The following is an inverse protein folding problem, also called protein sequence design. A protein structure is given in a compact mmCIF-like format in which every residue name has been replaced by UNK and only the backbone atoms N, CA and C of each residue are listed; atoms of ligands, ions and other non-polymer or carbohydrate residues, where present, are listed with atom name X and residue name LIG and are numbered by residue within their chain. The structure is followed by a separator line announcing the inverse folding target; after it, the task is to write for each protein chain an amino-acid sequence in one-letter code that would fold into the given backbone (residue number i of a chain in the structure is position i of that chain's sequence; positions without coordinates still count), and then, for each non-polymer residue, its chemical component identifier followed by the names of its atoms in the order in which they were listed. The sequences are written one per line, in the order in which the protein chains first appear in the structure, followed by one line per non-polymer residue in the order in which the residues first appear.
data_IF_276451642585
#
_entry.id   IF_276451642585
#
_cell.length_a   1.000
_cell.length_b   1.000
_cell.length_c   1.000
_cell.angle_alpha   90.00
_cell.angle_beta   90.00
_cell.angle_gamma   90.00
#
_symmetry.space_group_name_H-M   'P 1'
#
loop_
_entity.id
_entity.type
_entity.pdbx_description
1 polymer ?
#
# COMPACT_ATOMS: atom_id res chain seq x y z
N UNK A 1 -2.60 21.66 -6.20
CA UNK A 1 -1.23 20.95 -6.92
C UNK A 1 -0.09 19.87 -5.81
N UNK A 2 -0.30 18.78 -6.23
CA UNK A 2 0.53 17.87 -5.04
C UNK A 2 2.37 18.13 -5.10
N UNK A 3 2.91 18.72 -3.87
CA UNK A 3 4.45 19.35 -3.33
C UNK A 3 5.41 18.40 -4.06
N UNK A 4 5.97 19.55 -5.12
CA UNK A 4 6.97 19.03 -6.42
C UNK A 4 8.26 17.91 -5.14
N UNK A 5 8.65 17.41 -5.65
CA UNK A 5 9.93 15.98 -4.67
C UNK A 5 11.17 17.07 -4.55
N UNK A 6 11.33 18.11 -4.89
CA UNK A 6 12.11 18.73 -4.84
C UNK A 6 12.28 19.75 -3.20
N UNK A 7 11.01 20.13 -3.00
CA UNK A 7 10.78 20.76 -2.19
C UNK A 7 10.55 19.85 -0.36
N UNK A 8 9.55 18.66 -0.99
CA UNK A 8 9.32 17.56 0.06
C UNK A 8 11.17 17.30 0.57
N UNK A 9 12.42 17.14 -0.26
CA UNK A 9 13.85 16.44 -0.24
C UNK A 9 14.54 17.25 1.01
N UNK A 10 14.28 18.90 0.46
CA UNK A 10 14.45 20.04 1.34
C UNK A 10 13.95 19.86 3.03
N UNK A 11 12.78 19.52 3.88
CA UNK A 11 11.89 19.51 4.49
C UNK A 11 12.74 18.31 5.38
N UNK A 12 13.37 17.35 4.45
CA UNK A 12 13.93 16.44 5.42
C UNK A 12 12.96 14.82 5.10
N UNK A 13 13.36 13.73 5.92
CA UNK A 13 12.38 12.84 5.94
C UNK A 13 11.15 12.35 7.34
N UNK A 14 10.37 12.29 6.89
CA UNK A 14 9.19 12.15 7.07
C UNK A 14 8.17 12.88 7.04
N UNK A 15 8.43 14.36 6.14
CA UNK A 15 7.88 16.04 5.62
C UNK A 15 6.70 14.78 5.03
N UNK A 16 5.46 14.93 5.77
CA UNK A 16 4.22 15.30 5.40
C UNK A 16 3.22 16.49 4.80
N UNK A 17 2.63 16.13 3.23
CA UNK A 17 1.50 17.24 3.40
C UNK A 17 0.45 16.88 2.64
N UNK A 18 -0.68 17.27 3.13
CA UNK A 18 -2.13 16.12 3.51
C UNK A 18 -3.02 18.01 1.99
N UNK A 19 -3.65 17.36 1.04
CA UNK A 19 -4.65 18.69 0.47
C UNK A 19 -5.96 17.61 0.44
N UNK A 20 -6.85 18.40 0.72
CA UNK A 20 -8.64 17.83 0.17
C UNK A 20 -8.82 18.22 -1.19
N UNK A 21 -9.25 17.26 -1.92
CA UNK A 21 -9.83 17.64 -2.90
C UNK A 21 -11.36 16.57 -2.92
N UNK A 22 -12.28 17.90 -3.73
CA UNK A 22 -13.71 16.91 -3.81
C UNK A 22 -13.46 17.12 -5.28
N UNK A 23 -14.22 15.31 -5.34
CA UNK A 23 -14.63 15.56 -7.07
C UNK A 23 -16.00 14.62 -6.68
N UNK A 24 -16.79 15.01 -7.70
CA UNK A 24 -18.54 14.67 -7.75
C UNK A 24 -19.03 14.17 -6.28
N UNK A 25 -18.84 15.34 -5.33
CA UNK A 25 -19.45 15.36 -4.20
C UNK A 25 -18.79 14.70 -3.01
N UNK A 26 -17.95 14.18 -3.75
CA UNK A 26 -16.88 13.00 -2.74
C UNK A 26 -15.83 13.77 -2.20
N UNK A 27 -15.39 13.62 -1.44
CA UNK A 27 -13.82 14.49 -0.83
C UNK A 27 -13.21 13.40 -0.55
N UNK A 28 -11.60 13.40 -1.29
CA UNK A 28 -10.71 12.66 -1.32
C UNK A 28 -9.17 13.64 -0.99
N UNK A 29 -8.67 12.71 0.14
CA UNK A 29 -7.40 12.94 0.90
C UNK A 29 -6.51 12.88 0.24
N UNK A 30 -5.36 13.36 -0.19
CA UNK A 30 -4.08 13.40 -1.18
C UNK A 30 -3.24 14.02 0.18
N UNK A 31 -2.82 12.50 0.32
CA UNK A 31 -1.25 12.56 1.78
C UNK A 31 -0.40 11.96 0.52
N UNK A 32 0.66 12.96 0.55
CA UNK A 32 2.32 12.96 0.57
C UNK A 32 3.23 12.97 1.29
N UNK A 33 4.07 11.79 1.22
CA UNK A 33 5.02 11.56 2.51
C UNK A 33 6.47 11.08 2.08
N UNK A 34 7.41 11.31 2.95
CA UNK A 34 9.06 11.28 2.50
C UNK A 34 9.60 10.50 2.98
N UNK A 35 9.58 9.05 2.74
CA UNK A 35 10.23 8.37 3.35
C UNK A 35 11.74 8.23 3.14
N UNK A 36 11.93 7.54 2.00
CA UNK A 36 13.08 7.24 1.11
C UNK A 36 12.87 7.78 -0.27
N UNK A 37 12.28 8.01 -0.76
CA UNK A 37 11.18 8.68 -1.89
C UNK A 37 10.08 9.30 -1.28
N UNK A 38 9.75 9.94 -2.84
CA UNK A 38 8.40 10.62 -2.06
C UNK A 38 7.30 9.83 -2.21
N UNK A 39 5.96 9.23 -1.82
CA UNK A 39 4.87 8.31 -1.84
C UNK A 39 3.88 9.02 -2.16
N UNK A 40 2.92 9.29 -2.38
CA UNK A 40 1.55 9.76 -3.17
C UNK A 40 0.45 8.41 -2.62
N UNK A 41 -0.49 9.08 -1.53
CA UNK A 41 -1.43 8.27 -1.48
C UNK A 41 -2.49 8.81 -1.53
N UNK A 42 -3.74 8.79 -2.23
CA UNK A 42 -5.17 8.78 -2.02
C UNK A 42 -6.15 8.14 -1.61
N UNK A 43 -6.48 8.89 -0.45
CA UNK A 43 -7.82 8.23 0.15
C UNK A 43 -9.47 9.17 0.21
N UNK A 44 -10.22 8.56 0.81
CA UNK A 44 -11.56 8.80 1.62
C UNK A 44 -11.34 8.83 2.80
N UNK A 45 -10.72 7.71 3.00
CA UNK A 45 -11.08 7.08 4.49
C UNK A 45 -9.97 7.87 5.17
N UNK A 46 -8.48 7.93 5.34
CA UNK A 46 -7.55 7.93 6.04
C UNK A 46 -7.04 9.27 5.57
N UNK A 47 -6.69 10.51 6.38
CA UNK A 47 -5.72 11.46 6.17
C UNK A 47 -4.63 11.22 6.69
N UNK A 48 -3.75 12.48 6.96
CA UNK A 48 -2.57 12.26 7.90
C UNK A 48 -2.18 12.12 9.30
N UNK A 49 -2.89 12.64 9.90
CA UNK A 49 -3.42 12.55 10.86
C UNK A 49 -4.32 11.83 12.15
N UNK A 50 -3.65 11.17 12.99
CA UNK A 50 -2.96 11.22 13.51
C UNK A 50 -1.63 10.63 13.42
N UNK A 51 -0.28 11.23 13.23
CA UNK A 51 1.10 10.39 12.76
C UNK A 51 1.08 9.46 13.82
N UNK A 52 1.73 8.01 12.91
CA UNK A 52 2.29 7.76 14.24
C UNK A 52 3.76 7.04 13.70
N UNK A 53 4.49 6.82 14.63
CA UNK A 53 5.92 6.56 14.82
C UNK A 53 6.37 5.12 14.02
N UNK A 54 7.03 5.25 12.95
CA UNK A 54 7.39 3.46 12.63
C UNK A 54 8.64 3.46 12.33
N UNK A 55 9.21 2.08 13.19
CA UNK A 55 10.84 2.32 13.01
C UNK A 55 11.38 1.55 11.59
N UNK A 56 12.16 2.53 10.91
CA UNK A 56 12.64 2.67 9.80
C UNK A 56 14.41 2.53 9.69
N UNK A 57 14.79 1.65 8.67
CA UNK A 57 16.15 1.70 8.63
C UNK A 57 16.38 2.61 7.66
N UNK A 58 17.72 3.26 8.27
CA UNK A 58 18.57 4.42 7.52
C UNK A 58 20.06 3.96 7.19
N UNK A 59 19.94 4.03 6.00
CA UNK A 59 21.28 3.14 5.10
C UNK A 59 22.28 4.49 5.86
N UNK A 60 22.15 5.98 5.70
CA UNK A 60 23.06 6.62 5.92
C UNK A 60 23.92 6.60 7.31
N UNK A 61 23.39 6.09 8.57
CA UNK A 61 23.27 6.29 9.43
C UNK A 61 24.02 4.60 10.41
N UNK A 62 23.42 3.49 9.42
CA UNK A 62 23.40 2.28 9.73
C UNK A 62 22.79 1.76 10.78
N UNK A 63 21.45 2.55 11.01
CA UNK A 63 20.64 2.34 12.49
C UNK A 63 19.38 2.27 12.02
N UNK A 64 18.57 2.03 13.06
CA UNK A 64 16.93 1.79 13.13
C UNK A 64 16.93 3.40 13.94
N UNK A 65 15.68 4.39 12.59
CA UNK A 65 15.36 5.13 13.69
C UNK A 65 13.51 5.33 13.46
N UNK A 66 13.25 5.99 14.25
CA UNK A 66 11.49 6.25 14.62
C UNK A 66 11.17 7.54 13.67
N UNK A 67 10.62 7.30 12.59
CA UNK A 67 10.28 8.17 11.21
C UNK A 67 8.43 8.14 11.52
N UNK A 68 8.12 9.59 11.78
CA UNK A 68 6.60 9.83 11.72
C UNK A 68 6.01 9.43 10.68
N UNK A 69 5.18 8.63 10.08
CA UNK A 69 4.15 8.30 9.57
C UNK A 69 2.67 8.37 9.35
N UNK A 70 2.31 8.70 8.12
CA UNK A 70 0.45 9.33 8.08
C UNK A 70 -0.04 7.99 8.55
N UNK A 71 -1.37 8.37 9.24
CA UNK A 71 -2.19 7.32 9.15
C UNK A 71 -2.80 6.83 7.97
N UNK A 72 -3.16 7.37 7.09
CA UNK A 72 -3.44 6.75 5.50
C UNK A 72 -2.50 5.91 5.24
N UNK A 73 -1.05 6.20 5.35
CA UNK A 73 -0.05 5.41 4.53
C UNK A 73 0.17 3.87 5.51
N UNK A 74 -0.25 4.16 7.07
CA UNK A 74 -0.14 2.62 7.79
C UNK A 74 -1.24 2.01 7.23
N UNK A 75 -2.78 2.61 7.43
CA UNK A 75 -3.64 2.30 7.03
C UNK A 75 -3.74 1.13 5.35
N UNK A 76 -3.39 2.05 4.52
CA UNK A 76 -2.71 1.15 3.12
C UNK A 76 -2.44 0.36 3.46
N UNK A 77 -0.72 -0.02 4.13
CA UNK A 77 0.35 -0.74 3.81
C UNK A 77 -0.38 -2.17 5.28
N UNK A 78 -1.30 -2.16 5.95
CA UNK A 78 -2.31 -2.91 6.41
C UNK A 78 -2.84 -4.09 5.66
N UNK A 79 -3.58 -2.98 4.96
CA UNK A 79 -4.38 -3.90 4.01
C UNK A 79 -4.09 -4.69 2.48
N UNK A 80 -2.92 -3.71 2.18
CA UNK A 80 -2.09 -3.69 0.88
C UNK A 80 -1.81 -5.38 0.65
N UNK A 81 -1.05 -6.25 1.50
CA UNK A 81 -0.92 -7.85 1.56
C UNK A 81 -1.90 -8.96 1.31
N UNK A 82 -3.09 -8.49 1.67
CA UNK A 82 -4.30 -9.56 1.76
C UNK A 82 -4.39 -10.16 0.25
N UNK A 83 -3.64 -9.53 -0.82
CA UNK A 83 -3.78 -10.38 -2.50
C UNK A 83 -2.86 -11.07 -2.66
N UNK A 84 -1.74 -10.59 -2.35
CA UNK A 84 -0.36 -11.25 -2.25
C UNK A 84 -0.11 -12.43 -1.40
N UNK A 85 -0.95 -12.15 -0.41
CA UNK A 85 -0.85 -13.79 0.76
C UNK A 85 -2.12 -14.55 -0.28
N UNK A 86 -2.77 -14.28 -0.83
CA UNK A 86 -3.72 -15.02 -1.28
C UNK A 86 -3.08 -15.49 -2.79
N UNK A 87 -2.27 -14.57 -3.68
CA UNK A 87 -1.88 -15.22 -4.43
C UNK A 87 -0.62 -16.39 -4.27
N UNK A 88 0.25 -16.36 -2.75
CA UNK A 88 1.09 -17.27 -2.44
C UNK A 88 0.38 -18.32 -2.05
N UNK A 89 -1.12 -18.02 -1.50
CA UNK A 89 -1.53 -19.81 -1.04
C UNK A 89 -2.03 -20.45 -2.39
N UNK A 90 -2.67 -19.60 -3.10
CA UNK A 90 -2.98 -20.45 -4.70
C UNK A 90 -1.89 -20.93 -5.20
N UNK A 91 -0.43 -20.23 -5.20
CA UNK A 91 0.93 -20.71 -5.63
C UNK A 91 1.14 -21.79 -5.38
N UNK A 92 0.96 -21.88 -3.86
CA UNK A 92 1.36 -23.43 -2.90
C UNK A 92 0.72 -24.48 -3.44
N UNK A 93 -1.07 -24.32 -3.75
CA UNK A 93 -1.88 -25.47 -3.69
C UNK A 93 -2.18 -25.57 -5.18
N UNK A 94 -1.72 -24.75 -5.75
CA UNK A 94 -2.46 -25.23 -7.17
C UNK A 94 -2.45 -26.24 -8.17
N UNK A 95 -4.00 -26.64 -8.22
CA UNK A 95 -3.98 -27.40 -9.13
C UNK A 95 -3.89 -27.35 -10.40
N UNK A 96 -2.51 -28.10 -10.97
CA UNK A 96 -1.98 -27.77 -12.56
C UNK A 96 -2.49 -29.15 -13.37
N UNK A 97 -3.52 -28.90 -14.35
CA UNK A 97 -3.99 -29.09 -15.32
C UNK A 97 -3.75 -28.83 -16.53
N UNK A 98 -3.38 -29.53 -17.77
CA UNK A 98 -2.86 -28.97 -18.92
C UNK A 98 -3.96 -29.52 -19.33
N UNK A 99 -4.89 -28.25 -20.00
CA UNK A 99 -6.03 -28.90 -20.70
C UNK A 99 -6.15 -27.77 -21.83
N UNK A 100 -6.48 -27.63 -22.94
CA UNK A 100 -6.35 -26.79 -24.47
C UNK A 100 -8.09 -25.59 -24.31
N UNK A 101 -8.58 -26.50 -23.40
CA UNK A 101 -9.88 -25.18 -23.08
C UNK A 101 -9.75 -24.68 -21.47
N UNK A 102 -10.21 -23.48 -21.77
CA UNK A 102 -10.08 -22.36 -21.19
C UNK A 102 -10.10 -22.37 -20.17
N UNK A 103 -12.28 -22.61 -19.94
CA UNK A 103 -13.11 -22.81 -19.30
C UNK A 103 -12.48 -23.96 -17.93
N UNK A 104 -11.09 -24.46 -18.02
CA UNK A 104 -11.10 -25.54 -17.02
C UNK A 104 -10.10 -24.96 -16.33
N UNK A 105 -9.40 -23.64 -16.24
CA UNK A 105 -8.65 -22.87 -15.98
C UNK A 105 -9.18 -22.31 -14.58
N UNK A 106 -10.52 -21.57 -15.11
CA UNK A 106 -11.47 -20.72 -14.22
C UNK A 106 -11.87 -21.81 -13.06
N UNK A 107 -12.42 -23.13 -13.58
CA UNK A 107 -13.28 -24.38 -12.88
C UNK A 107 -11.99 -24.51 -11.97
N UNK A 108 -10.96 -24.66 -11.96
CA UNK A 108 -10.21 -25.24 -11.26
C UNK A 108 -9.50 -24.06 -10.09
N UNK A 109 -9.62 -22.79 -10.73
CA UNK A 109 -8.99 -21.95 -9.66
C UNK A 109 -9.94 -21.36 -9.14
N UNK A 110 -11.59 -22.14 -9.43
CA UNK A 110 -12.42 -21.77 -8.16
C UNK A 110 -12.00 -22.30 -7.00
N UNK A 111 -11.76 -24.07 -7.25
CA UNK A 111 -11.69 -24.81 -6.46
C UNK A 111 -10.51 -24.64 -5.59
N UNK A 112 -9.71 -23.94 -6.27
CA UNK A 112 -8.22 -23.50 -5.73
C UNK A 112 -8.57 -22.13 -4.07
N UNK A 113 -9.70 -21.88 -4.92
CA UNK A 113 -9.73 -20.22 -3.68
C UNK A 113 -10.88 -21.01 -2.81
N UNK A 114 -11.69 -21.84 -3.42
CA UNK A 114 -12.31 -22.28 -2.02
C UNK A 114 -11.51 -23.10 -0.73
N UNK A 115 -10.40 -24.09 -1.30
CA UNK A 115 -9.51 -24.57 -0.62
C UNK A 115 -8.63 -24.07 0.13
N UNK A 116 -8.40 -22.36 -0.26
CA UNK A 116 -7.68 -21.37 0.51
C UNK A 116 -8.79 -21.03 1.79
N UNK A 117 -9.39 -20.67 1.36
CA UNK A 117 -10.69 -19.82 2.51
C UNK A 117 -11.31 -20.43 3.29
N UNK A 118 -11.49 -22.44 2.73
CA UNK A 118 -12.33 -23.18 4.36
C UNK A 118 -11.37 -23.42 4.98
#
# INVERSE_FOLDING_TARGET
MVPAEKELNKLGRSATTEKLTTVDNTDILIVTWYDNRVVNLASTYAGSTPALEVLRFNKKEKAYQNVACPKAMMTYNRHMGSVDLLDALLGYYRIQIRSKKFYHRIFFHTIDMVTVNA
#
